data_IF_633598463406
#
_entry.id   IF_633598463406
#
_cell.length_a   1.000
_cell.length_b   1.000
_cell.length_c   1.000
_cell.angle_alpha   90.00
_cell.angle_beta   90.00
_cell.angle_gamma   90.00
#
_symmetry.space_group_name_H-M   'P 1'
#
loop_
_entity.id
_entity.type
_entity.pdbx_description
1 polymer ?
#
# COMPACT_ATOMS: atom_id res chain seq x y z
N UNK A 1 -9.20 -4.36 -27.14
CA UNK A 1 -10.75 -3.91 -27.03
C UNK A 1 -11.30 -4.53 -25.41
N UNK A 2 -11.83 -4.27 -24.66
CA UNK A 2 -12.38 -4.42 -23.00
C UNK A 2 -11.14 -4.50 -22.10
N UNK A 3 -10.04 -4.30 -22.59
CA UNK A 3 -9.22 -3.97 -21.07
C UNK A 3 -9.12 -2.71 -20.95
N UNK A 4 -8.39 -2.70 -19.67
CA UNK A 4 -9.14 -1.42 -18.65
C UNK A 4 -6.71 -0.95 -18.54
N UNK A 5 -7.05 0.32 -18.67
CA UNK A 5 -5.72 0.78 -18.81
C UNK A 5 -5.72 1.61 -17.24
N UNK A 6 -4.61 2.25 -16.75
CA UNK A 6 -4.75 3.29 -16.14
C UNK A 6 -3.94 4.74 -16.85
N UNK A 7 -4.35 5.87 -16.28
CA UNK A 7 -4.06 7.03 -16.97
C UNK A 7 -3.16 7.38 -16.05
N UNK A 8 -2.30 8.87 -16.39
CA UNK A 8 -2.07 9.83 -15.47
C UNK A 8 -2.28 10.91 -16.59
N UNK A 9 -3.03 12.07 -16.73
CA UNK A 9 -3.27 13.41 -17.48
C UNK A 9 -3.15 14.53 -16.75
N UNK A 10 -2.16 15.38 -16.64
CA UNK A 10 -1.53 16.49 -16.55
C UNK A 10 -0.99 16.47 -15.06
N UNK A 11 -0.68 14.86 -14.38
CA UNK A 11 -0.34 14.34 -12.69
C UNK A 11 -1.53 14.50 -12.05
N UNK A 12 -2.91 13.70 -12.89
CA UNK A 12 -3.88 13.15 -12.64
C UNK A 12 -4.59 11.84 -12.41
N UNK A 13 -4.26 11.10 -11.80
CA UNK A 13 -4.69 9.58 -12.38
C UNK A 13 -5.81 9.47 -12.32
N UNK A 14 -6.28 8.16 -13.46
CA UNK A 14 -7.70 7.93 -14.04
C UNK A 14 -7.70 6.37 -13.88
N UNK A 15 -8.38 5.39 -13.27
CA UNK A 15 -8.15 4.40 -13.29
C UNK A 15 -9.26 3.58 -13.83
N UNK A 16 -8.78 1.98 -14.68
CA UNK A 16 -9.95 0.74 -14.84
C UNK A 16 -9.80 1.81 -15.94
N UNK A 17 -9.20 3.04 -17.22
CA UNK A 17 -10.55 2.99 -18.35
C UNK A 17 -10.21 2.59 -19.18
N UNK A 18 -11.39 1.82 -19.51
CA UNK A 18 -11.81 0.87 -20.62
C UNK A 18 -11.80 1.30 -22.36
N UNK A 19 -10.71 0.40 -22.66
CA UNK A 19 -10.38 0.58 -24.48
C UNK A 19 -11.24 0.19 -24.91
N UNK A 20 -12.34 0.84 -25.73
CA UNK A 20 -12.91 0.36 -26.76
C UNK A 20 -13.05 1.21 -28.37
N UNK A 21 -13.16 0.50 -29.28
CA UNK A 21 -12.62 0.85 -30.35
C UNK A 21 -11.54 1.32 -31.11
N UNK A 22 -10.66 1.33 -30.15
CA UNK A 22 -9.02 1.71 -29.55
C UNK A 22 -8.98 2.46 -29.44
N UNK A 23 -10.00 3.25 -28.68
CA UNK A 23 -10.07 4.64 -27.98
C UNK A 23 -10.74 4.75 -26.55
N UNK A 24 -10.26 5.38 -25.69
CA UNK A 24 -10.83 6.29 -24.73
C UNK A 24 -11.79 6.83 -24.68
N UNK A 25 -12.91 7.16 -24.64
CA UNK A 25 -13.88 8.08 -24.21
C UNK A 25 -14.24 8.60 -23.12
N UNK A 26 -14.78 10.40 -22.60
CA UNK A 26 -14.85 11.12 -21.69
C UNK A 26 -13.82 11.28 -20.63
N UNK A 27 -12.77 11.36 -21.28
CA UNK A 27 -11.86 12.19 -20.42
C UNK A 27 -11.67 13.69 -20.65
N UNK A 28 -11.14 14.33 -19.42
CA UNK A 28 -11.13 15.87 -19.68
C UNK A 28 -10.15 16.59 -20.97
N UNK A 29 -10.42 17.71 -20.82
CA UNK A 29 -8.80 18.02 -21.57
C UNK A 29 -7.42 17.65 -20.69
N UNK A 30 -6.51 18.01 -21.35
CA UNK A 30 -5.46 17.17 -20.71
C UNK A 30 -4.25 18.33 -21.89
N UNK A 31 -3.21 18.07 -21.26
CA UNK A 31 -2.22 18.40 -22.26
C UNK A 31 -0.53 17.09 -22.29
N UNK A 32 -0.35 16.58 -21.37
CA UNK A 32 0.33 15.44 -21.04
C UNK A 32 -1.00 14.29 -20.77
N UNK A 33 -0.64 13.20 -21.22
CA UNK A 33 -1.26 11.72 -21.26
C UNK A 33 0.09 10.62 -21.18
N UNK A 34 0.11 10.27 -19.94
CA UNK A 34 0.58 9.00 -19.63
C UNK A 34 -0.13 7.53 -19.82
N UNK A 35 -0.02 6.74 -20.15
CA UNK A 35 -1.18 5.89 -19.83
C UNK A 35 -0.31 4.46 -19.81
N UNK A 36 -0.79 3.26 -19.38
CA UNK A 36 0.13 1.93 -19.06
C UNK A 36 -0.83 1.24 -18.51
N UNK A 37 -0.63 -0.31 -18.79
CA UNK A 37 -1.15 -1.67 -17.32
C UNK A 37 -0.68 -0.95 -16.39
N UNK A 38 -2.20 -1.41 -15.19
CA UNK A 38 -1.78 -1.51 -14.19
C UNK A 38 -0.40 -2.38 -13.74
N UNK A 39 0.37 -1.68 -12.63
CA UNK A 39 1.54 -2.80 -12.33
C UNK A 39 1.44 -2.74 -10.79
N UNK A 40 0.18 -3.78 -10.15
CA UNK A 40 0.23 -3.74 -8.76
C UNK A 40 1.67 -3.93 -8.12
N UNK A 41 1.72 -3.44 -6.97
CA UNK A 41 2.97 -3.60 -6.58
C UNK A 41 2.55 -3.57 -5.05
N UNK A 42 2.65 -4.83 -4.77
CA UNK A 42 1.81 -5.35 -3.33
C UNK A 42 3.40 -5.67 -2.63
N UNK A 43 3.61 -5.85 -1.40
CA UNK A 43 4.52 -6.63 -0.31
C UNK A 43 3.84 -6.80 0.96
N UNK A 44 4.40 -7.64 1.72
CA UNK A 44 4.01 -8.00 3.33
C UNK A 44 5.65 -8.52 3.95
N UNK A 45 5.56 -7.80 5.38
CA UNK A 45 6.64 -8.28 6.10
C UNK A 45 6.25 -9.74 6.12
N UNK A 46 7.70 -10.75 6.21
CA UNK A 46 7.48 -12.08 6.84
C UNK A 46 7.44 -11.83 8.77
N UNK A 47 7.21 -12.46 9.10
CA UNK A 47 7.00 -12.30 10.96
C UNK A 47 8.25 -12.29 11.45
N UNK A 48 8.86 -11.12 12.25
CA UNK A 48 9.68 -10.61 12.80
C UNK A 48 11.30 -11.53 13.10
N UNK A 49 10.15 -12.51 13.97
CA UNK A 49 11.19 -13.67 14.03
C UNK A 49 11.70 -14.50 12.76
N UNK A 50 11.07 -14.53 11.61
CA UNK A 50 11.78 -15.26 10.52
C UNK A 50 13.04 -14.69 9.77
N UNK A 51 13.36 -13.33 10.38
CA UNK A 51 14.73 -13.05 9.68
C UNK A 51 15.94 -12.94 10.46
N UNK A 52 15.87 -13.41 11.92
CA UNK A 52 16.77 -13.43 13.06
C UNK A 52 18.04 -13.95 12.61
N UNK A 53 19.24 -13.18 12.71
CA UNK A 53 20.69 -13.39 12.50
C UNK A 53 21.02 -14.82 13.33
N UNK A 54 20.91 -14.89 14.78
CA UNK A 54 20.76 -15.73 15.50
C UNK A 54 19.98 -17.26 15.45
N UNK A 55 19.11 -17.30 14.58
CA UNK A 55 17.59 -18.53 13.92
C UNK A 55 16.55 -17.65 14.36
N UNK A 56 15.87 -18.36 13.99
CA UNK A 56 14.64 -18.27 13.65
C UNK A 56 13.73 -18.66 15.08
N UNK A 57 13.33 -17.60 15.76
CA UNK A 57 12.73 -17.69 17.03
C UNK A 57 11.22 -18.61 16.80
N UNK A 58 11.21 -19.44 16.52
CA UNK A 58 9.71 -20.04 16.06
C UNK A 58 8.44 -19.58 16.94
N UNK A 59 9.04 -20.67 18.55
CA UNK A 59 8.11 -20.83 19.49
C UNK A 59 8.05 -19.29 20.15
N UNK A 60 8.73 -17.88 19.79
CA UNK A 60 8.03 -16.63 20.71
C UNK A 60 7.58 -15.86 20.00
N UNK A 61 6.35 -16.05 20.35
CA UNK A 61 5.61 -14.43 19.40
C UNK A 61 5.68 -13.48 20.31
N UNK A 62 5.55 -12.13 19.13
CA UNK A 62 5.88 -11.08 20.55
C UNK A 62 4.77 -10.06 20.62
N UNK A 63 3.54 -9.80 21.02
CA UNK A 63 2.55 -8.95 20.54
C UNK A 63 3.30 -7.53 20.32
N UNK A 64 2.62 -7.22 18.86
CA UNK A 64 3.11 -5.84 18.56
C UNK A 64 1.75 -5.34 18.14
N UNK A 65 1.74 -3.94 19.19
CA UNK A 65 0.52 -2.71 19.36
C UNK A 65 0.54 -1.94 18.29
N UNK A 66 1.70 -1.68 17.37
CA UNK A 66 2.36 -0.91 16.48
C UNK A 66 2.54 -1.05 15.68
N UNK A 67 2.46 -0.59 13.90
CA UNK A 67 3.29 -0.61 13.25
C UNK A 67 3.47 1.10 12.43
N UNK A 68 4.85 1.49 11.94
CA UNK A 68 5.08 2.58 11.20
C UNK A 68 5.28 2.58 10.03
N UNK A 69 5.19 3.13 9.25
CA UNK A 69 5.71 2.88 7.72
C UNK A 69 5.94 4.59 7.26
N UNK A 70 7.50 4.58 7.12
CA UNK A 70 8.16 5.57 7.26
C UNK A 70 8.30 6.23 5.82
N UNK A 71 7.51 7.19 5.07
CA UNK A 71 7.32 6.96 3.87
C UNK A 71 7.58 8.59 3.14
N UNK A 72 8.57 8.63 1.70
CA UNK A 72 9.05 9.52 1.26
C UNK A 72 7.89 10.06 0.05
N UNK A 73 7.55 11.00 -0.30
CA UNK A 73 7.42 12.08 -1.14
C UNK A 73 6.11 10.67 -2.17
N UNK A 74 5.14 10.00 -1.21
CA UNK A 74 4.37 9.07 -1.78
C UNK A 74 3.27 9.43 -1.64
N UNK A 75 2.63 8.77 -2.91
CA UNK A 75 0.85 8.72 -2.72
C UNK A 75 0.42 7.61 -3.43
N UNK A 76 -0.89 7.10 -3.15
CA UNK A 76 -1.26 6.52 -3.44
C UNK A 76 -1.04 4.64 -2.88
N UNK A 77 -0.03 5.02 -1.67
CA UNK A 77 -0.11 3.74 -1.11
C UNK A 77 -1.34 3.18 0.19
N UNK A 78 -1.61 1.89 0.41
CA UNK A 78 -2.44 1.65 1.67
C UNK A 78 -1.15 0.61 2.53
N UNK A 79 -0.99 1.18 3.53
CA UNK A 79 -0.05 0.41 4.54
C UNK A 79 -0.79 0.03 5.58
N UNK A 80 -0.81 -1.02 6.56
CA UNK A 80 -1.13 -1.89 7.55
C UNK A 80 -1.12 -3.07 7.70
N UNK A 81 -1.96 -3.70 8.05
CA UNK A 81 -2.35 -5.41 8.04
C UNK A 81 -3.22 -5.50 7.12
N UNK A 82 -2.49 -6.75 6.51
CA UNK A 82 -3.01 -7.36 5.35
C UNK A 82 -3.26 -9.47 5.70
N UNK A 83 -4.30 -9.52 5.36
CA UNK A 83 -4.36 -10.92 5.03
C UNK A 83 -3.97 -11.49 3.91
N UNK A 84 -3.27 -12.49 3.14
CA UNK A 84 -3.16 -12.83 1.98
C UNK A 84 -4.77 -13.53 1.79
N UNK A 85 -5.27 -13.95 0.51
CA UNK A 85 -6.28 -14.33 0.43
C UNK A 85 -6.15 -16.18 -0.03
N UNK A 86 -6.22 -17.14 1.04
CA UNK A 86 -6.04 -18.60 0.73
C UNK A 86 -5.60 -18.67 -0.33
N UNK A 87 -6.04 -18.41 -1.63
CA UNK A 87 -5.76 -18.95 -2.96
C UNK A 87 -5.11 -18.27 -4.00
N UNK A 88 -4.81 -16.92 -3.89
CA UNK A 88 -3.78 -16.26 -4.99
C UNK A 88 -2.85 -15.16 -4.63
N UNK A 89 -2.24 -15.23 -3.26
CA UNK A 89 -1.41 -13.93 -2.83
C UNK A 89 -2.09 -12.62 -3.24
N UNK A 90 -3.12 -12.32 -3.26
CA UNK A 90 -3.93 -11.34 -3.29
C UNK A 90 -4.55 -10.70 -2.07
N UNK A 91 -4.18 -9.64 -1.18
CA UNK A 91 -4.83 -9.35 -0.03
C UNK A 91 -6.47 -9.05 0.17
N UNK A 92 -6.80 -9.44 0.47
CA UNK A 92 -8.21 -9.53 0.92
C UNK A 92 -8.92 -9.08 1.41
N UNK A 93 -8.35 -8.65 3.19
CA UNK A 93 -8.36 -8.40 3.94
C UNK A 93 -7.37 -6.79 4.21
N UNK A 94 -7.37 -5.57 3.92
CA UNK A 94 -6.38 -4.59 4.52
C UNK A 94 -6.94 -3.61 4.99
N UNK A 95 -6.51 -3.82 6.64
CA UNK A 95 -6.99 -2.60 7.59
C UNK A 95 -5.70 -1.29 7.35
N UNK A 96 -6.09 -0.72 6.77
CA UNK A 96 -5.03 0.19 6.03
C UNK A 96 -4.78 2.05 6.70
N UNK A 97 -4.27 2.34 6.83
CA UNK A 97 -4.15 3.71 6.54
C UNK A 97 -3.73 4.08 5.11
N UNK A 98 -5.16 5.10 4.76
CA UNK A 98 -4.83 5.28 3.31
C UNK A 98 -3.98 6.28 3.11
N UNK A 99 -2.75 6.89 2.24
CA UNK A 99 -2.65 7.90 2.01
C UNK A 99 -3.96 8.78 1.14
N UNK A 100 -3.87 10.10 0.76
CA UNK A 100 -4.94 10.87 0.27
C UNK A 100 -5.08 9.81 -0.97
N UNK A 101 -6.22 9.34 -1.40
CA UNK A 101 -6.37 8.92 -2.71
C UNK A 101 -7.82 9.89 -3.37
N UNK A 102 -7.25 10.59 -3.84
CA UNK A 102 -7.78 11.74 -4.37
C UNK A 102 -8.44 11.51 -5.84
N UNK A 103 -10.01 10.77 -5.58
CA UNK A 103 -10.56 10.93 -6.66
C UNK A 103 -10.59 12.75 -7.24
N UNK A 104 -10.06 12.94 -8.14
CA UNK A 104 -10.59 14.04 -9.46
C UNK A 104 -10.22 15.30 -8.22
N UNK A 105 -9.19 16.50 -8.33
CA UNK A 105 -8.97 17.20 -7.29
C UNK A 105 -10.22 18.22 -8.21
N UNK A 106 -10.93 18.97 -7.82
CA UNK A 106 -12.04 20.14 -8.02
C UNK A 106 -11.36 20.78 -8.93
N UNK A 107 -9.98 21.13 -8.78
CA UNK A 107 -9.32 22.26 -9.15
C UNK A 107 -7.94 22.11 -10.24
N UNK A 108 -7.88 20.66 -10.50
CA UNK A 108 -7.10 20.36 -11.82
C UNK A 108 -5.73 20.57 -11.48
N UNK A 109 -5.33 20.74 -9.98
CA UNK A 109 -4.13 20.85 -9.56
C UNK A 109 -3.33 19.25 -9.10
N UNK A 110 -2.50 18.88 -9.41
CA UNK A 110 -2.15 17.37 -8.89
C UNK A 110 -1.97 17.44 -7.28
N UNK A 111 -2.44 16.43 -6.71
CA UNK A 111 -2.26 16.39 -5.13
C UNK A 111 -1.15 16.22 -4.86
N UNK A 112 -0.42 16.91 -3.32
CA UNK A 112 0.72 16.79 -2.83
C UNK A 112 1.32 15.50 -2.38
N UNK A 113 2.34 15.42 -2.48
CA UNK A 113 3.52 13.72 -2.07
C UNK A 113 3.26 14.15 -0.07
N UNK A 114 2.83 13.07 -0.01
CA UNK A 114 2.91 12.89 1.60
C UNK A 114 4.30 12.19 1.92
N UNK A 115 5.41 13.09 2.80
CA UNK A 115 6.62 12.66 3.57
C UNK A 115 6.08 12.81 4.92
N UNK A 116 6.50 11.39 5.79
CA UNK A 116 6.27 11.21 7.02
C UNK A 116 6.17 9.75 7.79
N UNK A 117 5.35 9.50 8.58
CA UNK A 117 5.24 8.63 9.25
C UNK A 117 3.54 8.30 9.00
N UNK A 118 3.31 7.03 8.61
CA UNK A 118 1.83 6.17 8.74
C UNK A 118 2.02 5.04 9.94
N UNK A 119 1.22 5.73 10.86
CA UNK A 119 0.95 4.90 12.06
C UNK A 119 0.05 4.32 12.17
N UNK A 120 -0.37 2.82 11.73
CA UNK A 120 -1.23 1.92 12.02
C UNK A 120 -0.91 0.83 13.62
N UNK A 121 -2.11 1.56 14.32
CA UNK A 121 -2.39 0.53 15.54
C UNK A 121 -2.44 -0.63 15.57
N UNK A 122 -2.22 -1.43 16.32
CA UNK A 122 -2.71 -2.99 16.24
C UNK A 122 -3.17 -3.07 17.84
N UNK A 123 -4.11 -3.76 18.03
CA UNK A 123 -4.74 -3.76 19.27
C UNK A 123 -4.12 -4.81 20.02
N UNK A 124 -2.88 -4.81 20.31
CA UNK A 124 -2.26 -5.90 20.95
C UNK A 124 -2.36 -7.63 20.35
N UNK A 125 -1.79 -7.32 18.62
CA UNK A 125 -2.16 -8.75 17.86
C UNK A 125 -0.44 -9.05 18.12
N UNK A 126 -0.25 -10.34 18.35
CA UNK A 126 0.85 -10.83 17.99
C UNK A 126 1.10 -11.08 16.57
N UNK A 127 2.19 -10.63 16.63
CA UNK A 127 3.44 -10.52 15.47
C UNK A 127 2.65 -11.94 14.96
N UNK A 128 1.92 -12.25 13.69
CA UNK A 128 1.60 -13.42 12.89
C UNK A 128 1.82 -13.00 11.70
N UNK A 129 1.99 -14.30 10.95
CA UNK A 129 1.65 -14.44 9.24
C UNK A 129 0.40 -13.59 8.70
N UNK A 130 -0.78 -13.51 9.91
CA UNK A 130 -1.78 -13.37 9.68
C UNK A 130 -2.89 -12.63 10.67
N UNK A 131 -2.71 -11.68 10.34
CA UNK A 131 -2.48 -10.63 9.69
C UNK A 131 -0.90 -10.47 9.41
N UNK A 132 -0.55 -10.36 8.27
CA UNK A 132 1.12 -9.80 8.40
C UNK A 132 1.01 -8.50 8.09
N UNK A 133 2.10 -7.47 8.52
CA UNK A 133 2.59 -6.15 7.82
C UNK A 133 2.85 -6.13 6.43
N UNK A 134 1.56 -5.26 5.95
CA UNK A 134 1.57 -5.27 4.39
C UNK A 134 1.25 -3.45 3.83
N UNK A 135 1.89 -4.07 2.78
CA UNK A 135 1.48 -2.63 1.78
C UNK A 135 1.09 -3.09 0.43
N UNK A 136 0.38 -2.10 -0.08
CA UNK A 136 -0.07 -2.01 -1.37
C UNK A 136 0.22 -0.16 -2.19
N UNK A 137 0.53 -0.32 -3.37
CA UNK A 137 0.09 1.16 -4.33
C UNK A 137 -0.93 0.89 -5.38
N UNK A 138 -1.54 1.65 -5.48
CA UNK A 138 -3.33 1.40 -5.73
C UNK A 138 -3.40 2.42 -6.55
N UNK A 139 -2.35 3.29 -6.75
CA UNK A 139 -2.60 4.55 -7.70
C UNK A 139 -1.42 4.56 -8.68
N UNK A 140 -1.31 5.11 -9.93
CA UNK A 140 0.19 5.04 -10.82
C UNK A 140 0.90 6.49 -10.37
N UNK A 141 1.21 7.05 -9.08
CA UNK A 141 1.78 7.58 -8.34
C UNK A 141 3.33 6.79 -7.85
N UNK A 142 3.86 7.75 -7.78
CA UNK A 142 5.52 7.07 -7.11
C UNK A 142 5.14 6.89 -5.17
N UNK A 143 5.26 6.29 -5.19
CA UNK A 143 5.72 5.34 -4.03
C UNK A 143 6.69 5.21 -3.13
N UNK A 144 7.02 5.47 -2.06
CA UNK A 144 8.69 5.21 -1.24
C UNK A 144 8.16 4.63 0.17
N UNK A 145 8.75 3.72 0.27
CA UNK A 145 8.60 3.10 2.05
C UNK A 145 10.03 3.25 1.81
N UNK A 146 10.64 4.32 3.19
CA UNK A 146 12.26 4.45 3.77
C UNK A 146 12.17 3.03 4.90
N UNK A 147 11.32 2.68 5.65
CA UNK A 147 11.54 1.98 6.51
C UNK A 147 9.75 1.38 7.37
N UNK A 148 10.27 0.42 7.46
CA UNK A 148 8.76 -0.18 8.23
C UNK A 148 9.80 -0.43 9.79
N UNK A 149 9.06 -0.39 11.22
CA UNK A 149 9.25 0.52 12.36
C UNK A 149 8.19 -0.67 12.50
N UNK A 150 8.52 -1.57 13.67
CA UNK A 150 7.43 -2.35 14.49
C UNK A 150 7.55 -1.90 15.92
N UNK A 151 6.83 -1.29 16.45
CA UNK A 151 6.80 -1.78 18.25
C UNK A 151 6.09 -2.46 18.72
N UNK A 152 7.11 -3.28 18.91
CA UNK A 152 6.66 -4.67 20.25
C UNK A 152 6.54 -4.12 21.64
N UNK A 153 5.23 -4.98 22.35
CA UNK A 153 5.79 -4.94 23.91
C UNK A 153 6.84 -5.52 24.44
N UNK A 154 7.05 -5.15 25.48
CA UNK A 154 8.49 -6.45 26.18
C UNK A 154 7.22 -7.12 27.34
N UNK A 155 7.44 -8.22 27.11
CA UNK A 155 7.26 -8.97 27.97
C UNK A 155 8.11 -8.92 29.47
N UNK A 156 7.50 -7.72 30.31
CA UNK A 156 8.19 -8.14 31.58
C UNK A 156 8.36 -9.24 31.91
N UNK A 157 9.07 -9.69 32.41
CA UNK A 157 9.66 -11.20 33.12
C UNK A 157 9.40 -11.14 34.38
N UNK A 158 8.14 -12.00 34.55
CA UNK A 158 7.82 -12.69 36.13
C UNK A 158 7.28 -13.92 36.35
#
# INVERSE_FOLDING_TARGET
EGETIDLMLDGIAYRDATVSGGTITGLPTFHIALAGFRCPAQGALLPIEAGSQSGSAQDRQRPVYEVIFDVLESRGLEAGTGKPSSYMGTWEQFDAINLPVDDIPLEGEPPQPYTGNLRHPRDEQFDTANPAVAWRVVDPYPSMIRGIITRVAESDGR
#
